data_IF_750878727060
#
_entry.id   IF_750878727060
#
_cell.length_a   1.000
_cell.length_b   1.000
_cell.length_c   1.000
_cell.angle_alpha   90.00
_cell.angle_beta   90.00
_cell.angle_gamma   90.00
#
_symmetry.space_group_name_H-M   'P 1'
#
loop_
_entity.id
_entity.type
_entity.pdbx_description
1 polymer ?
#
# COMPACT_ATOMS: atom_id res chain seq x y z
N UNK A 1 -16.19 -40.01 -61.85
CA UNK A 1 -14.67 -39.66 -62.13
C UNK A 1 -14.12 -39.54 -60.95
N UNK A 2 -12.83 -40.59 -60.25
CA UNK A 2 -12.16 -40.11 -59.02
C UNK A 2 -12.26 -39.01 -57.77
N UNK A 3 -12.68 -40.00 -57.27
CA UNK A 3 -12.36 -40.42 -56.16
C UNK A 3 -10.77 -39.37 -55.19
N UNK A 4 -10.98 -39.06 -53.81
CA UNK A 4 -10.19 -39.02 -52.42
C UNK A 4 -11.05 -38.96 -51.41
N UNK A 5 -11.52 -40.49 -50.80
CA UNK A 5 -10.76 -40.57 -49.71
C UNK A 5 -9.99 -39.70 -48.72
N UNK A 6 -10.84 -38.95 -47.82
CA UNK A 6 -11.13 -39.93 -46.18
C UNK A 6 -9.50 -40.30 -45.50
N UNK A 7 -9.26 -39.13 -44.76
CA UNK A 7 -8.87 -39.46 -42.80
C UNK A 7 -9.15 -38.95 -42.12
N UNK A 8 -9.90 -39.81 -41.21
CA UNK A 8 -10.50 -39.45 -39.68
C UNK A 8 -9.25 -39.89 -39.02
N UNK A 9 -8.94 -38.87 -37.94
CA UNK A 9 -7.92 -39.37 -36.84
C UNK A 9 -9.00 -38.51 -35.63
N UNK A 10 -9.21 -39.59 -34.86
CA UNK A 10 -9.79 -39.06 -33.51
C UNK A 10 -8.32 -40.10 -32.79
N UNK A 11 -7.64 -38.99 -32.23
CA UNK A 11 -6.72 -39.71 -30.73
C UNK A 11 -7.78 -39.79 -29.38
N UNK A 12 -8.11 -40.02 -28.98
CA UNK A 12 -8.25 -39.92 -27.33
C UNK A 12 -7.39 -40.82 -26.59
N UNK A 13 -6.05 -40.19 -25.80
CA UNK A 13 -5.60 -41.06 -24.36
C UNK A 13 -5.93 -40.15 -23.56
N UNK A 14 -6.52 -41.37 -22.61
CA UNK A 14 -6.75 -41.10 -20.96
C UNK A 14 -5.57 -42.21 -20.65
N UNK A 15 -4.84 -41.04 -19.60
CA UNK A 15 -3.76 -42.06 -18.70
C UNK A 15 -2.59 -41.04 -18.16
N UNK A 16 -2.66 -41.38 -16.72
CA UNK A 16 -1.64 -41.16 -15.67
C UNK A 16 -1.34 -40.32 -15.26
N UNK A 17 -1.62 -40.13 -14.12
CA UNK A 17 -1.13 -39.00 -13.02
C UNK A 17 -0.24 -39.75 -12.87
N UNK A 18 0.78 -39.13 -11.77
CA UNK A 18 1.97 -38.62 -10.99
C UNK A 18 3.39 -39.27 -11.18
N UNK A 19 4.04 -38.28 -11.97
CA UNK A 19 5.18 -37.91 -11.25
C UNK A 19 6.09 -36.25 -11.49
N UNK A 20 5.70 -35.41 -10.39
CA UNK A 20 6.37 -34.51 -10.42
C UNK A 20 7.58 -34.25 -9.05
N UNK A 21 8.17 -34.40 -9.29
CA UNK A 21 9.34 -34.43 -8.14
C UNK A 21 9.03 -33.12 -7.45
N UNK A 22 8.47 -33.56 -5.65
CA UNK A 22 8.46 -32.63 -5.08
C UNK A 22 8.57 -30.98 -5.27
N UNK A 23 7.14 -30.33 -5.11
CA UNK A 23 6.93 -28.93 -4.45
C UNK A 23 8.80 -28.46 -3.87
N UNK A 24 9.20 -27.32 -4.60
CA UNK A 24 10.32 -26.48 -3.58
C UNK A 24 9.68 -26.60 -2.12
N UNK A 25 10.31 -27.47 -0.96
CA UNK A 25 9.58 -27.45 0.62
C UNK A 25 10.64 -25.85 1.32
N UNK A 26 10.12 -24.90 0.53
CA UNK A 26 10.41 -23.70 1.26
C UNK A 26 10.12 -23.51 3.05
N UNK A 27 10.36 -23.42 3.54
CA UNK A 27 10.40 -23.58 5.17
C UNK A 27 9.21 -22.69 5.26
N UNK A 28 8.49 -23.58 5.85
CA UNK A 28 6.93 -22.63 6.51
C UNK A 28 7.42 -21.76 7.05
N UNK A 29 7.73 -20.42 6.99
CA UNK A 29 7.49 -19.55 7.59
C UNK A 29 6.55 -19.15 8.75
N UNK A 30 6.77 -19.88 9.82
CA UNK A 30 5.72 -19.36 10.79
C UNK A 30 5.72 -18.08 10.85
N UNK A 31 4.34 -17.23 10.22
CA UNK A 31 4.51 -15.97 10.13
C UNK A 31 4.10 -15.41 11.96
N UNK A 32 5.11 -15.39 12.40
CA UNK A 32 5.29 -14.56 13.82
C UNK A 32 6.15 -13.10 13.31
N UNK A 33 5.97 -12.02 13.49
CA UNK A 33 6.52 -10.83 13.49
C UNK A 33 7.36 -11.06 14.50
N UNK A 34 8.79 -11.54 14.07
CA UNK A 34 10.07 -11.61 15.06
C UNK A 34 10.17 -10.07 15.46
N UNK A 35 10.17 -9.81 17.33
CA UNK A 35 10.42 -8.12 17.29
C UNK A 35 11.84 -8.04 16.50
N UNK A 36 11.97 -6.72 16.13
CA UNK A 36 13.08 -6.13 16.24
C UNK A 36 14.19 -6.53 17.37
N UNK A 37 15.52 -6.95 17.22
CA UNK A 37 16.30 -6.77 18.88
C UNK A 37 16.41 -6.00 19.72
N UNK A 38 16.28 -4.49 18.87
CA UNK A 38 16.27 -3.69 19.68
C UNK A 38 15.04 -2.70 20.47
N UNK A 39 14.05 -4.04 20.20
CA UNK A 39 12.55 -2.92 20.74
C UNK A 39 12.20 -3.53 21.80
N UNK A 40 12.98 -4.22 22.62
CA UNK A 40 12.32 -4.78 23.97
C UNK A 40 12.25 -3.89 25.26
N UNK A 41 12.81 -2.36 24.75
CA UNK A 41 12.93 -2.01 25.88
C UNK A 41 11.78 -0.46 25.92
N UNK A 42 11.64 0.08 24.64
CA UNK A 42 11.00 1.04 24.20
C UNK A 42 9.46 1.08 24.90
N UNK A 43 8.94 1.84 25.57
CA UNK A 43 7.41 1.85 26.02
C UNK A 43 6.70 2.24 24.96
N UNK A 44 5.19 1.81 24.88
CA UNK A 44 4.18 1.37 24.68
C UNK A 44 4.06 2.92 24.07
N UNK A 45 4.02 3.35 22.88
CA UNK A 45 3.22 5.48 22.53
C UNK A 45 1.62 5.34 23.22
N UNK A 46 1.37 6.40 23.09
CA UNK A 46 0.14 6.72 23.36
C UNK A 46 -0.24 7.93 22.67
N UNK A 47 -1.65 7.95 21.88
CA UNK A 47 -3.06 7.03 22.27
C UNK A 47 -3.03 5.74 21.36
N UNK A 48 -2.68 4.85 21.97
CA UNK A 48 -3.77 3.65 21.13
C UNK A 48 -5.37 3.59 21.10
N UNK A 49 -5.17 3.26 19.62
CA UNK A 49 -7.11 3.40 19.21
C UNK A 49 -6.83 1.95 18.95
N UNK A 50 -8.38 1.72 19.34
CA UNK A 50 -9.38 0.08 18.70
C UNK A 50 -9.65 0.22 17.34
N UNK A 51 -9.15 -0.66 16.94
CA UNK A 51 -9.58 -0.56 15.32
C UNK A 51 -10.23 -2.53 14.99
N UNK A 52 -11.67 -2.42 14.77
CA UNK A 52 -12.72 -3.34 14.68
C UNK A 52 -12.12 -3.67 13.14
N UNK A 53 -11.36 -5.45 12.85
CA UNK A 53 -11.16 -5.87 12.22
C UNK A 53 -12.31 -7.31 12.10
N UNK A 54 -12.63 -7.73 11.04
CA UNK A 54 -13.79 -9.11 10.90
C UNK A 54 -13.72 -9.88 11.71
N UNK A 55 -12.13 -10.23 12.21
CA UNK A 55 -11.47 -11.47 13.20
C UNK A 55 -10.95 -10.89 14.22
N UNK A 56 -10.94 -9.62 14.24
CA UNK A 56 -10.30 -9.11 15.31
C UNK A 56 -10.10 -7.97 15.54
N UNK A 57 -9.79 -7.29 16.97
CA UNK A 57 -9.43 -5.73 17.13
C UNK A 57 -8.21 -5.34 17.31
N UNK A 58 -7.73 -4.62 16.51
CA UNK A 58 -6.49 -4.43 16.44
C UNK A 58 -6.24 -3.13 17.38
N UNK A 59 -5.25 -3.03 18.44
CA UNK A 59 -4.95 -1.98 19.08
C UNK A 59 -3.64 -1.93 18.66
N UNK A 60 -3.80 -0.23 17.88
CA UNK A 60 -2.72 0.42 17.21
C UNK A 60 -2.68 1.70 17.59
N UNK A 61 -1.05 2.18 17.62
CA UNK A 61 -0.74 3.56 17.30
C UNK A 61 -1.22 4.20 16.06
N UNK A 62 -1.75 5.11 16.19
CA UNK A 62 -2.68 5.96 14.92
C UNK A 62 -1.55 6.30 14.14
N UNK A 63 -0.54 6.52 14.01
CA UNK A 63 0.82 7.09 13.38
C UNK A 63 2.34 5.82 13.05
N UNK A 64 2.79 6.00 12.13
CA UNK A 64 4.03 5.23 11.84
C UNK A 64 5.03 7.03 12.84
N UNK A 65 6.45 6.88 12.52
CA UNK A 65 7.33 7.56 13.18
C UNK A 65 8.80 7.56 12.85
N UNK A 66 9.27 8.41 12.57
CA UNK A 66 11.57 7.97 12.53
C UNK A 66 11.88 7.70 14.17
N UNK A 67 11.06 7.40 14.92
CA UNK A 67 11.59 7.06 16.40
C UNK A 67 10.27 6.56 17.31
N UNK A 68 10.77 6.53 18.73
CA UNK A 68 9.28 5.66 19.14
C UNK A 68 8.82 7.24 20.45
N UNK A 69 7.50 7.28 19.87
CA UNK A 69 6.46 7.69 20.55
C UNK A 69 6.86 9.44 19.82
N UNK A 70 7.23 9.30 18.77
CA UNK A 70 7.22 10.68 17.57
C UNK A 70 6.39 10.62 16.40
N UNK A 71 5.21 10.95 16.48
CA UNK A 71 4.22 11.10 15.34
C UNK A 71 4.75 11.66 14.04
N UNK A 72 4.89 10.84 12.94
CA UNK A 72 5.06 11.40 11.59
C UNK A 72 3.85 11.28 10.94
N UNK A 73 3.22 10.29 9.84
CA UNK A 73 2.37 9.89 9.67
C UNK A 73 1.08 9.14 9.90
N UNK A 74 0.09 9.70 9.52
CA UNK A 74 -1.31 8.88 10.38
C UNK A 74 -1.08 7.58 9.29
N UNK A 75 -1.40 6.28 10.10
CA UNK A 75 -2.22 5.00 9.44
C UNK A 75 -2.94 5.75 8.81
N UNK A 76 -3.02 5.50 7.68
CA UNK A 76 -4.47 5.15 6.76
C UNK A 76 -5.11 4.22 6.41
N UNK A 77 -4.42 3.14 6.14
CA UNK A 77 -4.52 1.62 5.66
C UNK A 77 -4.24 0.81 6.39
N UNK A 78 -5.30 -0.32 6.59
CA UNK A 78 -4.92 -1.85 6.78
C UNK A 78 -5.30 -2.55 5.86
N UNK A 79 -4.37 -3.73 5.57
CA UNK A 79 -4.56 -5.01 4.85
C UNK A 79 -4.63 -6.28 5.73
N UNK A 80 -5.52 -6.71 5.01
CA UNK A 80 -6.01 -8.00 5.89
C UNK A 80 -6.45 -9.14 5.41
N UNK A 81 -6.28 -10.68 5.37
CA UNK A 81 -6.04 -11.38 4.50
C UNK A 81 -4.68 -12.11 4.77
N UNK A 82 -4.31 -12.04 3.35
CA UNK A 82 -2.73 -12.46 3.06
C UNK A 82 -2.18 -11.68 2.83
N UNK A 83 -2.03 -10.53 4.16
CA UNK A 83 -1.07 -8.97 4.07
C UNK A 83 0.32 -9.27 4.17
N UNK A 84 0.80 -9.93 3.82
CA UNK A 84 2.55 -10.05 3.70
C UNK A 84 2.72 -8.95 2.61
N UNK A 85 3.25 -7.98 3.50
CA UNK A 85 4.10 -6.96 2.64
C UNK A 85 4.71 -7.30 1.52
N UNK A 86 5.69 -8.33 1.68
CA UNK A 86 6.38 -8.27 0.25
C UNK A 86 5.59 -9.02 -0.57
N UNK A 87 4.45 -9.50 -0.16
CA UNK A 87 3.71 -9.73 -1.55
C UNK A 87 2.49 -9.23 -2.37
N UNK A 88 2.40 -8.13 -1.04
CA UNK A 88 1.48 -6.46 -1.52
C UNK A 88 2.84 -5.35 -2.30
N UNK A 89 3.58 -5.73 -1.89
CA UNK A 89 5.18 -5.04 -2.91
C UNK A 89 4.82 -5.59 -4.34
N UNK A 90 5.01 -6.46 -4.40
CA UNK A 90 5.61 -7.56 -5.38
C UNK A 90 4.32 -7.46 -6.20
N UNK A 91 2.80 -7.21 -6.02
CA UNK A 91 1.55 -7.09 -6.61
C UNK A 91 2.00 -5.96 -7.06
N UNK A 92 2.11 -4.99 -6.46
CA UNK A 92 2.34 -3.04 -6.72
C UNK A 92 3.16 -3.02 -7.93
N UNK A 93 4.52 -3.96 -7.89
CA UNK A 93 5.68 -3.24 -8.57
C UNK A 93 5.35 -4.23 -9.78
N UNK A 94 4.12 -4.80 -10.14
CA UNK A 94 3.99 -5.74 -11.60
C UNK A 94 3.49 -4.63 -12.29
N UNK A 95 2.01 -3.71 -12.10
CA UNK A 95 1.48 -2.84 -12.58
C UNK A 95 2.42 -1.98 -13.48
N UNK A 96 1.89 -1.48 -14.51
CA UNK A 96 2.18 -0.22 -15.14
C UNK A 96 1.97 0.77 -15.28
N UNK A 97 1.27 1.09 -14.11
CA UNK A 97 0.25 2.04 -13.06
C UNK A 97 -0.76 2.76 -14.63
N UNK A 98 -1.37 2.02 -15.59
CA UNK A 98 -2.72 2.66 -15.83
C UNK A 98 -3.89 2.63 -15.88
N UNK A 99 -4.72 3.16 -14.70
CA UNK A 99 -5.37 3.84 -14.34
C UNK A 99 -6.80 3.98 -15.35
N UNK A 100 -6.78 3.87 -16.51
CA UNK A 100 -7.90 4.58 -17.24
C UNK A 100 -9.13 3.67 -17.01
N UNK A 101 -8.94 2.25 -17.61
CA UNK A 101 -9.56 1.39 -17.21
C UNK A 101 -10.97 1.35 -16.16
N UNK A 102 -9.98 2.44 -14.76
CA UNK A 102 -11.12 2.61 -13.85
C UNK A 102 -11.96 3.92 -13.82
N UNK A 103 -11.60 4.75 -15.21
CA UNK A 103 -12.34 6.09 -15.03
C UNK A 103 -11.24 7.07 -15.02
N UNK A 104 -10.19 6.96 -14.18
CA UNK A 104 -8.82 7.92 -14.60
C UNK A 104 -8.43 8.94 -15.22
N UNK A 105 -8.12 9.82 -14.96
CA UNK A 105 -6.98 10.06 -16.25
C UNK A 105 -5.78 9.46 -16.42
N UNK A 106 -5.68 9.83 -18.33
CA UNK A 106 -4.01 9.35 -18.22
C UNK A 106 -3.26 11.08 -17.81
N UNK A 107 -2.80 10.75 -16.98
CA UNK A 107 -1.74 11.92 -16.22
C UNK A 107 -1.76 11.74 -14.93
N UNK A 108 -0.47 11.96 -14.44
CA UNK A 108 -0.06 12.27 -13.31
C UNK A 108 -1.12 12.86 -11.92
N UNK A 109 -0.95 12.17 -10.86
CA UNK A 109 -0.72 10.95 -10.54
C UNK A 109 -1.12 9.43 -11.03
N UNK A 110 -2.09 9.81 -11.77
CA UNK A 110 -3.27 8.24 -12.28
C UNK A 110 -2.65 7.20 -13.06
N UNK A 111 -1.33 8.14 -14.11
CA UNK A 111 -0.50 7.09 -14.87
C UNK A 111 0.77 6.69 -14.17
N UNK A 112 1.36 6.75 -13.03
CA UNK A 112 2.61 6.21 -12.69
C UNK A 112 2.25 5.12 -12.17
N UNK A 113 3.68 4.03 -12.28
CA UNK A 113 3.97 3.29 -11.75
C UNK A 113 4.69 3.49 -10.44
N UNK A 114 4.48 1.84 -9.70
CA UNK A 114 5.13 1.94 -8.52
C UNK A 114 6.48 1.50 -8.47
N UNK A 115 7.27 2.39 -7.60
CA UNK A 115 8.41 2.06 -7.63
C UNK A 115 9.42 1.60 -6.41
N UNK A 116 10.47 0.72 -6.19
CA UNK A 116 10.89 0.89 -4.42
C UNK A 116 11.48 2.56 -4.57
N UNK A 117 11.03 3.11 -2.82
CA UNK A 117 11.51 3.98 -1.99
C UNK A 117 12.77 4.07 -2.44
N UNK A 118 14.09 4.71 -3.10
CA UNK A 118 15.49 4.89 -2.99
C UNK A 118 15.99 5.08 -1.31
N UNK A 119 14.96 6.38 -0.81
CA UNK A 119 15.68 6.86 0.38
C UNK A 119 14.94 6.27 1.81
N UNK A 120 14.29 4.78 1.52
CA UNK A 120 14.28 4.30 2.90
C UNK A 120 14.66 4.98 4.16
N UNK A 121 13.79 5.41 4.90
CA UNK A 121 14.13 6.00 6.60
C UNK A 121 14.12 4.77 7.39
N UNK A 122 14.30 4.94 8.46
CA UNK A 122 14.25 4.10 9.29
C UNK A 122 12.44 4.69 10.03
N UNK A 123 11.53 3.87 9.99
CA UNK A 123 10.23 4.67 10.39
C UNK A 123 9.72 3.31 11.26
N UNK A 124 8.68 3.54 12.11
CA UNK A 124 8.18 2.66 13.47
C UNK A 124 6.88 2.61 13.11
N UNK A 125 6.17 1.77 13.12
CA UNK A 125 5.04 1.61 13.58
C UNK A 125 4.72 0.66 14.55
N UNK A 126 3.47 0.71 15.91
CA UNK A 126 2.97 0.05 17.02
C UNK A 126 1.87 -0.74 16.80
N UNK A 127 2.06 -1.94 17.37
CA UNK A 127 0.55 -2.24 18.10
C UNK A 127 0.66 -3.06 19.52
N UNK A 128 -0.44 -3.26 20.11
CA UNK A 128 -0.67 -3.73 21.37
C UNK A 128 0.21 -5.49 21.40
N UNK A 129 -0.47 -6.08 19.84
CA UNK A 129 0.57 -7.53 19.56
C UNK A 129 1.51 -7.86 19.50
N UNK A 130 2.12 -6.58 18.90
CA UNK A 130 3.34 -7.08 17.91
C UNK A 130 4.66 -6.41 19.15
N UNK A 131 4.03 -5.02 19.75
CA UNK A 131 5.18 -4.39 20.28
C UNK A 131 5.28 -3.12 19.11
N UNK A 132 6.73 -2.34 18.97
CA UNK A 132 7.07 -1.95 18.29
C UNK A 132 7.82 -2.57 16.75
N UNK A 133 7.02 -2.47 15.87
CA UNK A 133 7.55 -2.59 14.29
C UNK A 133 7.89 -1.73 13.25
N UNK A 134 8.60 -1.75 12.11
CA UNK A 134 9.62 -0.94 11.42
C UNK A 134 10.55 -1.72 10.64
N UNK A 135 11.43 -1.02 10.05
CA UNK A 135 12.11 -1.50 8.64
C UNK A 135 10.52 -1.80 7.46
N UNK A 136 9.64 -0.64 7.06
CA UNK A 136 8.91 -0.68 6.04
C UNK A 136 9.00 -1.35 5.05
N UNK A 137 8.61 -1.53 4.40
CA UNK A 137 8.79 -1.80 2.74
C UNK A 137 8.41 -0.29 1.97
N UNK A 138 8.82 0.06 1.37
CA UNK A 138 8.32 1.92 1.02
C UNK A 138 8.12 1.87 -0.50
N UNK A 139 7.53 2.15 -0.92
CA UNK A 139 6.82 2.08 -2.33
C UNK A 139 6.59 3.68 -3.00
N UNK A 140 6.75 4.19 -3.92
CA UNK A 140 6.69 5.85 -4.63
C UNK A 140 6.00 5.27 -6.06
N UNK A 141 4.84 6.30 -6.34
CA UNK A 141 4.30 6.52 -7.69
C UNK A 141 4.31 8.14 -7.87
N UNK A 142 5.18 8.41 -8.69
CA UNK A 142 5.84 9.41 -8.67
C UNK A 142 7.42 9.72 -8.93
N UNK A 143 7.67 10.68 -8.21
CA UNK A 143 9.29 11.49 -8.11
C UNK A 143 9.91 12.25 -6.87
N UNK A 144 10.78 12.24 -5.96
CA UNK A 144 10.66 12.32 -4.71
C UNK A 144 11.09 13.84 -4.66
N UNK A 145 11.53 14.24 -5.57
CA UNK A 145 11.94 15.64 -5.85
C UNK A 145 10.56 16.51 -6.61
N UNK A 146 9.92 16.22 -6.76
CA UNK A 146 8.51 16.66 -7.19
C UNK A 146 6.94 16.20 -6.46
N UNK A 147 5.97 15.64 -6.75
CA UNK A 147 5.36 14.59 -6.18
C UNK A 147 5.35 13.67 -6.54
N UNK A 148 4.91 12.76 -5.35
CA UNK A 148 4.58 11.53 -5.11
C UNK A 148 3.49 10.74 -4.22
N UNK A 149 2.93 9.78 -4.66
CA UNK A 149 2.36 9.22 -3.35
C UNK A 149 3.25 7.93 -2.83
N UNK A 150 3.42 8.34 -1.55
CA UNK A 150 4.37 7.33 -0.58
C UNK A 150 3.29 6.28 0.54
N UNK A 151 4.03 5.08 -0.07
CA UNK A 151 3.06 4.10 0.01
C UNK A 151 4.00 3.26 1.19
N UNK A 152 3.75 2.67 2.56
CA UNK A 152 4.46 2.38 3.78
C UNK A 152 3.77 0.54 4.06
N UNK A 153 4.74 -0.25 4.16
CA UNK A 153 4.03 -1.50 5.11
C UNK A 153 4.81 -2.17 5.73
N UNK A 154 3.99 -2.04 7.29
CA UNK A 154 4.32 -2.55 8.33
C UNK A 154 3.66 -3.71 8.43
N UNK A 155 4.42 -4.66 8.96
CA UNK A 155 3.92 -6.05 9.47
C UNK A 155 3.62 -5.93 11.06
N UNK A 156 2.78 -6.12 11.05
CA UNK A 156 2.33 -6.16 12.65
C UNK A 156 2.05 -7.21 13.02
N UNK A 157 1.94 -8.30 12.31
CA UNK A 157 1.10 -9.74 12.76
C UNK A 157 -0.15 -9.61 12.55
N UNK A 158 -0.50 -10.78 11.20
CA UNK A 158 -1.57 -11.21 11.46
C UNK A 158 -2.41 -10.09 10.49
N UNK A 159 -1.96 -8.93 10.31
CA UNK A 159 -2.05 -7.59 9.65
C UNK A 159 -1.06 -6.48 9.02
N UNK A 160 -1.30 -6.13 8.26
CA UNK A 160 -0.09 -5.35 7.68
C UNK A 160 -1.06 -3.58 7.83
N UNK A 161 -0.19 -2.90 7.95
CA UNK A 161 -0.97 -1.44 8.74
C UNK A 161 0.38 -0.34 7.57
N UNK A 162 -0.21 0.56 7.32
CA UNK A 162 0.36 1.84 6.91
C UNK A 162 -0.26 3.06 6.17
N UNK A 163 1.25 3.93 6.21
CA UNK A 163 0.34 4.90 5.47
C UNK A 163 0.39 5.35 3.99
N UNK A 164 -0.36 6.02 3.23
CA UNK A 164 -0.29 6.70 1.56
C UNK A 164 -0.78 7.90 1.42
N UNK A 165 0.53 8.55 2.35
CA UNK A 165 0.35 10.04 1.73
C UNK A 165 0.61 10.62 -0.10
N UNK A 166 -0.34 11.50 -0.53
CA UNK A 166 -0.21 11.82 -1.85
C UNK A 166 0.78 13.42 -1.33
N UNK A 167 1.86 13.48 -1.86
CA UNK A 167 2.36 14.47 -1.08
C UNK A 167 3.64 15.26 -2.42
N UNK A 168 4.05 16.52 -1.60
CA UNK A 168 4.67 17.42 -2.58
C UNK A 168 6.17 17.52 -2.01
N UNK A 169 6.97 18.05 -2.13
CA UNK A 169 8.61 18.30 -2.20
C UNK A 169 8.63 19.80 -2.11
N UNK A 170 8.89 20.43 -0.63
CA UNK A 170 9.02 21.47 -0.38
C UNK A 170 10.41 21.78 -1.09
N UNK A 171 10.26 22.85 -2.09
CA UNK A 171 11.75 23.68 -2.42
C UNK A 171 13.10 23.81 -1.87
N UNK A 172 13.94 23.23 -1.48
CA UNK A 172 15.02 23.72 -0.43
C UNK A 172 15.10 23.08 0.48
N UNK A 173 14.10 21.88 0.96
CA UNK A 173 14.14 21.09 2.21
C UNK A 173 14.05 19.97 2.51
N UNK A 174 14.40 18.96 2.92
CA UNK A 174 14.42 17.51 2.42
C UNK A 174 12.65 16.95 2.93
N UNK A 175 11.87 18.22 3.34
CA UNK A 175 10.53 17.81 3.64
C UNK A 175 9.41 17.79 2.82
N UNK A 176 8.46 16.91 3.06
CA UNK A 176 7.35 16.82 2.20
C UNK A 176 6.09 17.43 2.80
N UNK A 177 5.05 17.96 1.82
CA UNK A 177 3.67 18.29 2.38
C UNK A 177 2.58 17.33 2.14
N UNK A 178 2.16 16.78 2.93
CA UNK A 178 1.09 15.98 2.61
C UNK A 178 -0.23 16.79 1.95
N UNK A 179 -0.64 16.76 0.87
CA UNK A 179 -1.77 16.95 0.56
C UNK A 179 -2.91 16.53 -0.07
N UNK A 180 -3.05 15.34 -0.06
CA UNK A 180 -4.16 14.16 0.43
C UNK A 180 -3.32 12.87 0.72
N UNK A 181 -4.85 12.50 1.63
CA UNK A 181 -4.92 10.89 2.30
C UNK A 181 -5.72 10.10 0.99
N UNK A 182 -7.05 10.56 0.72
CA UNK A 182 -7.82 10.11 0.32
C UNK A 182 -8.17 10.00 -1.38
N UNK A 183 -6.74 10.41 -1.87
CA UNK A 183 -6.53 10.10 -3.82
C UNK A 183 -5.85 9.06 -3.46
N UNK A 184 -5.03 8.97 -2.83
CA UNK A 184 -4.05 7.92 -2.77
C UNK A 184 -4.64 6.66 -1.93
N UNK A 185 -5.38 6.82 -1.45
CA UNK A 185 -6.19 5.76 -0.93
C UNK A 185 -6.90 4.73 -2.21
N UNK A 186 -7.43 6.28 -2.91
CA UNK A 186 -8.35 5.42 -4.25
C UNK A 186 -7.63 4.85 -4.62
N UNK A 187 -6.66 5.46 -5.14
CA UNK A 187 -5.37 5.24 -6.33
C UNK A 187 -4.88 3.43 -5.44
N UNK A 188 -4.30 3.62 -4.47
CA UNK A 188 -3.99 1.83 -3.61
C UNK A 188 -5.17 1.24 -3.75
N UNK A 189 -6.41 1.30 -3.74
CA UNK A 189 -7.16 0.21 -3.68
C UNK A 189 -7.34 0.06 -5.13
N UNK A 190 -7.56 1.17 -6.29
CA UNK A 190 -7.62 0.65 -7.49
C UNK A 190 -6.28 -0.72 -7.22
N UNK A 191 -5.25 0.14 -7.50
CA UNK A 191 -4.00 -1.13 -7.68
C UNK A 191 -4.09 -2.52 -7.14
N UNK A 192 -4.87 -2.57 -5.78
CA UNK A 192 -4.69 -3.72 -5.55
C UNK A 192 -6.22 -4.49 -5.88
N UNK A 193 -6.85 -3.97 -6.44
CA UNK A 193 -7.94 -4.49 -7.43
C UNK A 193 -7.29 -5.30 -8.86
N UNK A 194 -6.57 -3.84 -9.40
CA UNK A 194 -5.72 -4.57 -10.80
C UNK A 194 -4.99 -5.48 -10.48
N UNK A 195 -4.12 -6.25 -9.58
CA UNK A 195 -3.18 -7.00 -8.93
C UNK A 195 -4.19 -8.15 -8.66
N UNK A 196 -5.22 -8.15 -8.64
CA UNK A 196 -6.01 -9.44 -8.25
C UNK A 196 -5.91 -9.83 -6.60
N UNK A 197 -5.05 -9.00 -5.88
CA UNK A 197 -4.94 -8.69 -4.21
C UNK A 197 -6.39 -8.79 -3.42
N UNK A 198 -6.86 -7.83 -4.08
CA UNK A 198 -8.29 -7.23 -3.74
C UNK A 198 -9.43 -8.45 -4.34
N UNK A 199 -10.56 -8.73 -3.82
CA UNK A 199 -11.67 -9.78 -4.05
C UNK A 199 -12.82 -8.54 -3.87
N UNK A 200 -13.05 -8.13 -5.21
CA UNK A 200 -14.04 -7.45 -5.68
C UNK A 200 -15.59 -7.94 -5.13
N UNK A 201 -15.55 -9.10 -4.85
CA UNK A 201 -16.74 -9.63 -4.61
C UNK A 201 -16.69 -9.89 -2.90
N UNK A 202 -15.57 -9.58 -2.03
CA UNK A 202 -15.84 -9.08 -0.67
C UNK A 202 -16.22 -7.49 -0.29
N UNK A 203 -17.39 -6.93 0.38
CA UNK A 203 -17.32 -5.68 0.64
C UNK A 203 -16.57 -5.43 1.03
N UNK A 204 -15.73 -4.20 0.42
CA UNK A 204 -14.58 -2.88 1.48
C UNK A 204 -15.12 -2.59 2.44
N UNK A 205 -14.92 -2.59 3.80
CA UNK A 205 -15.11 -2.10 5.04
C UNK A 205 -14.55 -1.28 5.19
N UNK A 206 -15.51 0.05 5.97
CA UNK A 206 -14.53 1.12 6.66
C UNK A 206 -14.49 1.11 7.83
N UNK A 207 -12.73 1.46 8.19
CA UNK A 207 -12.83 1.06 10.14
C UNK A 207 -13.55 2.14 10.54
N UNK A 208 -13.82 2.52 12.02
CA UNK A 208 -13.74 3.70 12.59
C UNK A 208 -12.90 5.00 11.85
N UNK A 209 -13.12 6.24 12.79
CA UNK A 209 -11.47 7.04 12.48
C UNK A 209 -10.31 6.53 13.29
N UNK A 210 -9.34 6.45 12.72
CA UNK A 210 -7.82 5.76 12.88
C UNK A 210 -7.17 7.11 13.89
N UNK A 211 -6.97 7.90 12.90
CA UNK A 211 -6.30 9.23 13.15
C UNK A 211 -7.16 10.57 12.90
N UNK A 212 -6.64 11.55 13.46
CA UNK A 212 -7.29 12.73 12.58
C UNK A 212 -7.22 13.51 11.61
N UNK A 213 -8.60 13.49 10.65
CA UNK A 213 -8.65 13.70 9.60
C UNK A 213 -9.34 15.69 9.70
N UNK A 214 -8.47 16.15 8.57
CA UNK A 214 -7.65 16.11 7.82
C UNK A 214 -5.89 16.09 8.81
N UNK A 215 -5.03 15.30 8.55
CA UNK A 215 -3.80 15.49 9.10
C UNK A 215 -3.22 16.53 8.65
N UNK A 216 -2.95 17.89 9.80
CA UNK A 216 -2.34 19.07 9.16
C UNK A 216 -3.27 20.22 8.38
N UNK A 217 -2.51 20.75 8.24
CA UNK A 217 -2.95 22.43 7.36
C UNK A 217 -1.52 22.44 5.75
N UNK A 218 -2.28 22.18 4.34
CA UNK A 218 -1.71 22.69 3.56
C UNK A 218 -1.11 24.15 3.74
N UNK A 219 -0.02 24.85 4.05
CA UNK A 219 0.67 25.87 3.94
C UNK A 219 0.42 26.75 2.65
N UNK A 220 -0.43 28.17 2.73
CA UNK A 220 -0.40 28.67 1.20
C UNK A 220 0.25 28.87 0.28
N UNK A 221 1.98 29.01 1.02
CA UNK A 221 2.89 29.51 0.28
C UNK A 221 3.09 27.74 -0.71
N UNK A 222 3.33 26.87 -0.30
CA UNK A 222 2.75 25.27 -0.72
C UNK A 222 1.72 25.23 -1.43
N UNK A 223 0.34 25.36 -0.81
CA UNK A 223 -0.52 25.26 -1.70
C UNK A 223 -0.48 25.59 -3.11
N UNK A 224 0.07 27.58 -3.50
CA UNK A 224 -0.24 28.15 -4.54
C UNK A 224 0.90 27.69 -5.22
N UNK A 225 1.91 26.96 -5.17
CA UNK A 225 2.88 26.21 -5.94
C UNK A 225 2.77 24.59 -6.09
N UNK A 226 1.47 24.40 -5.77
CA UNK A 226 0.98 23.21 -6.51
C UNK A 226 0.31 23.50 -7.99
N UNK A 227 0.43 22.47 -9.01
CA UNK A 227 -0.07 22.54 -10.06
C UNK A 227 -1.64 22.79 -9.98
N UNK A 228 -2.22 23.71 -10.96
CA UNK A 228 -4.02 23.49 -10.82
C UNK A 228 -4.77 21.82 -11.33
N UNK A 229 -4.16 21.42 -12.09
CA UNK A 229 -4.39 20.04 -12.51
C UNK A 229 -4.95 18.84 -11.03
N UNK A 230 -3.23 19.24 -10.40
CA UNK A 230 -3.54 18.16 -8.83
C UNK A 230 -3.96 19.14 -8.05
N UNK A 231 -4.32 20.41 -7.63
CA UNK A 231 -5.48 21.17 -6.77
C UNK A 231 -6.63 20.29 -7.09
N UNK A 232 -7.38 19.98 -8.39
CA UNK A 232 -8.44 19.64 -8.85
C UNK A 232 -8.52 18.41 -8.68
N UNK A 233 -7.16 17.72 -8.72
CA UNK A 233 -7.48 15.63 -8.35
C UNK A 233 -7.63 15.60 -6.80
N UNK A 234 -6.40 16.11 -6.26
CA UNK A 234 -6.97 16.79 -4.46
C UNK A 234 -8.25 17.24 -4.08
N UNK A 235 -9.45 18.15 -5.04
CA UNK A 235 -10.51 18.45 -4.92
C UNK A 235 -10.55 20.03 -3.88
N UNK A 236 -9.28 20.68 -4.25
CA UNK A 236 -9.20 21.83 -3.59
C UNK A 236 -9.23 23.00 -4.47
N UNK A 237 -9.18 24.21 -3.91
CA UNK A 237 -9.37 25.94 -4.88
C UNK A 237 -8.47 25.44 -5.79
N UNK A 238 -8.91 25.83 -6.91
CA UNK A 238 -8.27 26.22 -8.13
C UNK A 238 -7.40 27.37 -8.29
N UNK A 239 -7.82 28.32 -7.52
CA UNK A 239 -6.77 29.55 -7.24
C UNK A 239 -5.68 29.79 -6.30
N UNK A 240 -5.23 30.36 -5.91
CA UNK A 240 -4.36 30.85 -5.04
C UNK A 240 -5.18 31.08 -3.56
N UNK A 241 -4.41 30.51 -2.71
CA UNK A 241 -5.39 30.74 -1.29
C UNK A 241 -4.74 31.56 -0.05
#
# INVERSE_FOLDING_TARGET
MHRFLAVAFLLSLFGACDDRPGAPTAPAATSQPKPSAARAGAPAPSPLVPVALPSQTLQLWPFSGFGFDQPSDPVSLIWIGNADPRALRSALLLLDGDRTAFGFPDAFPFNCAWHDDPEVQPEVAYTSASGWVGSPIELECGMYDQARLHLRFFDVGGATVGGAPFEVYIPGTLEHQTISWELAEQIVVVDFLRSGLLDPTVPLFTTGPINPSPFGTIPAVIYNGIPAGLRQAIGGPLADV
#
